data_IF_867216579334
#
_entry.id   IF_867216579334
#
_cell.length_a   1.000
_cell.length_b   1.000
_cell.length_c   1.000
_cell.angle_alpha   90.00
_cell.angle_beta   90.00
_cell.angle_gamma   90.00
#
_symmetry.space_group_name_H-M   'P 1'
#
loop_
_entity.id
_entity.type
_entity.pdbx_description
1 polymer ?
#
# COMPACT_ATOMS: atom_id res chain seq x y z
N UNK A 1 -25.97 6.18 -22.02
CA UNK A 1 -25.61 6.89 -20.84
C UNK A 1 -24.25 7.34 -20.58
N UNK A 2 -24.20 8.56 -20.07
CA UNK A 2 -23.08 9.48 -19.97
C UNK A 2 -22.63 8.57 -18.91
N UNK A 3 -21.45 8.16 -18.56
CA UNK A 3 -20.96 7.78 -17.20
C UNK A 3 -20.47 9.01 -16.66
N UNK A 4 -20.61 8.95 -15.23
CA UNK A 4 -19.79 10.37 -14.59
C UNK A 4 -18.19 10.04 -13.85
N UNK A 5 -17.81 10.89 -14.61
CA UNK A 5 -16.36 10.66 -14.07
C UNK A 5 -16.29 10.14 -12.46
N UNK A 6 -15.52 9.23 -12.01
CA UNK A 6 -15.13 8.94 -10.33
C UNK A 6 -15.26 9.91 -9.64
N UNK A 7 -14.35 11.00 -10.01
CA UNK A 7 -13.98 12.09 -9.29
C UNK A 7 -15.53 12.56 -9.04
N UNK A 8 -16.29 12.59 -9.64
CA UNK A 8 -17.87 13.40 -9.37
C UNK A 8 -18.39 12.23 -8.04
N UNK A 9 -18.09 11.14 -8.12
CA UNK A 9 -18.57 10.32 -7.08
C UNK A 9 -18.08 10.16 -5.64
N UNK A 10 -18.96 10.56 -4.81
CA UNK A 10 -18.40 10.42 -3.57
C UNK A 10 -18.05 9.30 -3.24
N UNK A 11 -17.30 8.71 -2.43
CA UNK A 11 -16.81 7.82 -1.86
C UNK A 11 -17.85 6.97 -0.68
N UNK A 12 -18.02 5.86 -0.38
CA UNK A 12 -18.41 5.16 0.54
C UNK A 12 -17.95 4.23 1.03
N UNK A 13 -18.68 3.52 2.39
CA UNK A 13 -18.13 2.60 2.66
C UNK A 13 -18.03 1.29 2.24
N UNK A 14 -18.40 1.31 0.85
CA UNK A 14 -18.30 0.23 -0.02
C UNK A 14 -17.26 0.51 -1.18
N UNK A 15 -16.95 1.61 -1.07
CA UNK A 15 -16.22 1.98 -2.39
C UNK A 15 -14.69 1.16 -2.07
N UNK A 16 -14.66 0.56 -3.36
CA UNK A 16 -13.01 -0.05 -3.31
C UNK A 16 -11.60 1.05 -3.39
N UNK A 17 -10.33 0.96 -2.97
CA UNK A 17 -9.60 1.93 -2.60
C UNK A 17 -8.22 0.82 -3.25
N UNK A 18 -6.99 1.62 -3.67
CA UNK A 18 -6.23 0.73 -4.13
C UNK A 18 -4.94 1.83 -3.97
N UNK A 19 -3.78 1.42 -3.92
CA UNK A 19 -2.66 2.01 -4.06
C UNK A 19 -2.59 2.29 -5.69
N UNK A 20 -2.47 3.81 -5.88
CA UNK A 20 -2.68 4.07 -7.38
C UNK A 20 -0.84 4.65 -7.79
N UNK A 21 -0.18 3.57 -8.14
CA UNK A 21 1.00 4.00 -8.02
C UNK A 21 1.25 5.27 -9.62
N UNK A 22 0.82 5.61 -10.64
CA UNK A 22 0.87 6.67 -11.18
C UNK A 22 0.55 7.94 -10.64
N UNK A 23 -0.17 7.94 -9.43
CA UNK A 23 -0.03 9.35 -8.58
C UNK A 23 1.34 9.32 -7.67
N UNK A 24 1.69 8.53 -7.50
CA UNK A 24 3.40 8.74 -7.37
C UNK A 24 4.11 9.23 -8.32
N UNK A 25 3.84 9.10 -9.52
CA UNK A 25 5.05 9.69 -10.27
C UNK A 25 4.63 10.92 -10.45
N UNK A 26 3.37 11.32 -10.36
CA UNK A 26 2.60 12.91 -10.57
C UNK A 26 3.09 13.56 -9.35
N UNK A 27 2.96 13.01 -8.14
CA UNK A 27 2.88 14.07 -7.16
C UNK A 27 4.06 14.69 -6.50
N UNK A 28 5.45 14.15 -7.11
CA UNK A 28 6.20 14.84 -6.65
C UNK A 28 7.03 14.34 -5.25
N UNK A 29 6.35 13.08 -4.75
CA UNK A 29 6.82 12.42 -3.65
C UNK A 29 7.93 11.13 -4.01
N UNK A 30 8.46 10.67 -3.17
CA UNK A 30 9.14 9.61 -3.12
C UNK A 30 8.99 8.29 -3.06
N UNK A 31 8.40 7.32 -3.87
CA UNK A 31 7.61 6.17 -3.27
C UNK A 31 8.80 5.43 -2.66
N UNK A 32 10.31 5.02 -3.11
CA UNK A 32 10.98 4.38 -2.94
C UNK A 32 11.50 5.16 -1.03
N UNK A 33 11.58 6.17 -1.12
CA UNK A 33 11.65 6.37 0.36
C UNK A 33 10.40 5.72 1.16
N UNK A 34 9.37 6.20 1.04
CA UNK A 34 8.10 5.75 1.77
C UNK A 34 8.11 4.25 1.84
N UNK A 35 8.42 3.61 1.16
CA UNK A 35 8.80 2.00 1.11
C UNK A 35 9.75 1.70 1.95
N UNK A 36 10.51 1.95 1.77
CA UNK A 36 11.43 1.77 2.85
C UNK A 36 11.58 2.15 4.71
N UNK A 37 10.54 3.27 4.90
CA UNK A 37 10.11 3.45 5.91
C UNK A 37 8.88 2.57 6.53
N UNK A 38 8.42 1.42 5.81
CA UNK A 38 8.27 0.22 6.33
C UNK A 38 8.73 -0.66 6.85
N UNK A 39 10.42 -0.75 6.50
CA UNK A 39 11.32 -1.51 7.26
C UNK A 39 11.68 -1.47 8.29
N UNK A 40 12.47 -2.22 9.05
CA UNK A 40 13.18 -2.59 10.17
C UNK A 40 14.71 -1.51 10.03
N UNK A 41 14.84 -0.48 10.71
CA UNK A 41 15.90 0.59 10.77
C UNK A 41 17.41 0.23 9.95
N UNK A 42 17.65 -1.35 10.46
CA UNK A 42 18.65 -1.58 9.94
C UNK A 42 18.71 -2.18 8.85
N UNK A 43 17.52 -2.77 7.74
CA UNK A 43 17.21 -3.02 6.75
C UNK A 43 17.09 -1.62 5.99
N UNK A 44 16.66 -0.53 6.41
CA UNK A 44 16.63 0.33 5.60
C UNK A 44 17.69 1.02 5.25
N UNK A 45 18.57 1.16 5.99
CA UNK A 45 19.79 1.10 6.08
C UNK A 45 20.92 0.89 4.98
N UNK A 46 20.51 -0.49 5.10
CA UNK A 46 21.35 -1.32 4.12
C UNK A 46 20.75 -1.21 2.93
N UNK A 47 19.78 -1.20 2.43
CA UNK A 47 18.86 -1.07 1.09
C UNK A 47 19.13 0.28 0.45
N UNK A 48 19.17 1.31 1.62
CA UNK A 48 19.50 3.03 1.32
C UNK A 48 20.99 3.03 0.65
N UNK A 49 21.98 1.88 1.69
CA UNK A 49 23.47 2.40 1.16
C UNK A 49 23.68 1.85 -0.75
N UNK A 50 22.71 0.97 -0.77
CA UNK A 50 22.88 0.20 -2.52
C UNK A 50 22.47 1.80 -3.31
N UNK A 51 23.35 1.88 -4.09
CA UNK A 51 23.02 3.07 -5.44
C UNK A 51 22.33 2.14 -6.39
N UNK A 52 22.22 0.85 -6.84
CA UNK A 52 21.77 0.33 -7.92
C UNK A 52 20.24 -0.83 -7.56
N UNK A 53 19.83 -0.70 -7.95
CA UNK A 53 18.51 -1.82 -7.97
C UNK A 53 19.28 -3.11 -7.99
N UNK A 54 19.45 -4.09 -7.31
CA UNK A 54 19.59 -5.51 -7.41
C UNK A 54 18.14 -6.17 -7.96
N UNK A 55 18.00 -6.79 -9.07
CA UNK A 55 17.34 -7.83 -9.37
C UNK A 55 17.62 -9.02 -8.85
N UNK A 56 16.97 -9.74 -7.84
CA UNK A 56 16.62 -10.76 -6.92
C UNK A 56 16.24 -11.75 -7.32
N UNK A 57 16.67 -13.48 -6.89
CA UNK A 57 15.11 -14.32 -7.29
C UNK A 57 14.16 -14.23 -6.30
N UNK A 58 13.35 -14.11 -6.58
CA UNK A 58 12.24 -14.17 -5.01
C UNK A 58 11.66 -15.60 -5.19
N UNK A 59 11.02 -16.67 -4.07
CA UNK A 59 10.75 -17.87 -4.40
C UNK A 59 9.61 -17.54 -3.63
N UNK A 60 7.97 -17.66 -4.20
CA UNK A 60 6.83 -17.88 -3.75
C UNK A 60 6.75 -19.07 -2.56
N UNK A 61 6.72 -18.98 -0.94
CA UNK A 61 6.47 -19.89 -0.51
C UNK A 61 5.62 -20.88 -0.32
N UNK A 62 4.26 -20.28 -1.05
CA UNK A 62 3.39 -21.10 -0.94
C UNK A 62 3.32 -22.02 -2.37
N UNK A 63 4.05 -21.51 -4.09
CA UNK A 63 3.51 -22.04 -4.72
C UNK A 63 5.17 -22.28 -5.75
N UNK A 64 6.33 -21.85 -4.91
CA UNK A 64 7.10 -22.21 -5.29
C UNK A 64 7.89 -21.16 -7.08
N UNK A 65 6.68 -20.64 -7.12
CA UNK A 65 7.43 -19.93 -8.53
C UNK A 65 8.69 -18.27 -8.07
N UNK A 66 9.16 -18.75 -8.97
CA UNK A 66 10.50 -17.79 -9.13
C UNK A 66 10.00 -16.35 -9.91
N UNK A 67 10.28 -15.38 -8.99
CA UNK A 67 10.17 -13.85 -9.67
C UNK A 67 11.42 -12.94 -9.43
N UNK A 68 11.73 -12.31 -10.06
CA UNK A 68 12.85 -11.21 -10.58
C UNK A 68 12.30 -9.60 -9.33
N UNK A 69 12.66 -9.38 -8.58
CA UNK A 69 12.85 -8.44 -7.54
C UNK A 69 13.76 -7.78 -7.25
N UNK A 70 13.41 -6.65 -6.94
CA UNK A 70 14.40 -5.86 -6.39
C UNK A 70 14.80 -6.07 -5.09
N UNK A 71 15.95 -5.69 -4.37
CA UNK A 71 16.20 -5.80 -3.06
C UNK A 71 15.01 -5.22 -2.33
N UNK A 72 14.56 -3.96 -2.43
CA UNK A 72 13.17 -3.53 -1.31
C UNK A 72 12.25 -4.18 -2.18
N UNK A 73 11.73 -4.88 -2.65
CA UNK A 73 10.75 -5.23 -2.85
C UNK A 73 10.74 -6.66 -2.53
N UNK A 74 11.28 -7.48 -2.76
CA UNK A 74 11.49 -8.33 -1.95
C UNK A 74 11.74 -8.21 -0.60
N UNK A 75 12.32 -7.03 0.16
CA UNK A 75 12.36 -6.96 1.71
C UNK A 75 10.99 -6.98 2.26
N UNK A 76 10.32 -6.01 1.57
CA UNK A 76 8.47 -5.64 1.71
C UNK A 76 7.66 -6.77 1.50
N UNK A 77 8.22 -7.98 1.09
CA UNK A 77 7.37 -8.61 0.50
C UNK A 77 7.94 -9.73 2.04
N UNK A 78 8.94 -10.00 2.57
CA UNK A 78 9.13 -10.52 3.66
C UNK A 78 8.32 -9.83 4.61
N UNK A 79 8.67 -8.59 4.66
CA UNK A 79 7.88 -7.83 5.70
C UNK A 79 6.63 -8.28 6.31
N UNK A 80 6.07 -8.20 4.87
CA UNK A 80 4.40 -8.00 4.70
C UNK A 80 3.83 -9.73 5.18
N UNK A 81 4.37 -10.38 5.56
CA UNK A 81 4.53 -12.06 6.22
C UNK A 81 3.83 -11.67 7.88
N UNK A 82 4.90 -11.00 8.60
CA UNK A 82 4.86 -10.58 9.67
C UNK A 82 3.85 -10.37 10.35
N UNK A 83 3.08 -11.17 11.41
CA UNK A 83 1.54 -11.43 11.87
C UNK A 83 1.79 -9.77 12.08
N UNK A 84 2.71 -8.67 13.01
CA UNK A 84 3.01 -7.73 13.40
C UNK A 84 3.18 -6.28 12.24
N UNK A 85 3.17 -6.60 11.15
CA UNK A 85 3.23 -5.71 9.99
C UNK A 85 2.48 -4.89 10.26
N UNK A 86 1.37 -5.44 10.60
CA UNK A 86 -0.10 -4.17 10.44
C UNK A 86 -0.39 -4.30 11.63
N UNK A 87 -0.58 -3.46 12.80
CA UNK A 87 -0.51 -3.30 14.14
C UNK A 87 -1.27 -2.11 14.60
N UNK A 88 -1.51 -1.85 16.12
CA UNK A 88 -2.34 -0.67 16.72
C UNK A 88 -1.33 0.30 16.84
N UNK A 89 -0.29 0.63 16.52
CA UNK A 89 0.53 1.66 16.76
C UNK A 89 1.10 2.24 15.25
N UNK A 90 1.07 1.64 14.37
CA UNK A 90 1.10 2.24 12.96
C UNK A 90 -0.40 3.33 12.87
N UNK A 91 0.29 4.30 12.47
CA UNK A 91 -1.37 5.17 11.64
C UNK A 91 -2.01 4.66 10.70
N UNK A 92 -3.17 5.02 10.50
CA UNK A 92 -4.22 4.89 9.88
C UNK A 92 -3.86 4.18 8.16
N UNK A 93 -3.67 5.97 7.71
CA UNK A 93 -2.58 5.65 6.55
C UNK A 93 -1.81 4.75 6.18
N UNK A 94 -0.46 4.71 7.20
CA UNK A 94 0.65 3.52 7.18
C UNK A 94 -0.34 2.26 7.25
N UNK A 95 -0.68 2.08 7.86
CA UNK A 95 -2.16 0.37 7.96
C UNK A 95 -2.44 0.03 7.03
N UNK A 96 -3.43 1.41 6.26
CA UNK A 96 -4.26 0.80 4.80
C UNK A 96 -3.17 0.72 4.01
N UNK A 97 -1.86 1.23 3.60
CA UNK A 97 -0.83 1.30 2.93
C UNK A 97 -0.39 -0.22 2.79
N UNK A 98 0.10 -0.72 4.28
CA UNK A 98 0.31 -1.66 4.49
C UNK A 98 -0.33 -3.01 4.26
N UNK A 99 -1.40 -3.12 4.38
CA UNK A 99 -2.57 -4.15 4.03
C UNK A 99 -2.20 -4.42 2.49
N UNK A 100 -1.61 -3.54 1.46
CA UNK A 100 -2.15 -3.10 -0.05
C UNK A 100 -0.75 -3.75 -0.37
N UNK A 101 0.38 -3.68 0.40
CA UNK A 101 1.49 -4.33 0.33
C UNK A 101 1.47 -5.70 0.79
N UNK A 102 0.87 -6.15 1.51
CA UNK A 102 0.31 -7.41 1.93
C UNK A 102 -0.78 -8.44 0.85
N UNK A 103 -1.05 -7.31 -0.07
CA UNK A 103 -2.35 -8.05 -0.16
C UNK A 103 -2.29 -8.20 -1.53
N UNK A 104 -1.13 -7.40 -2.37
CA UNK A 104 -0.79 -7.41 -3.79
C UNK A 104 -1.66 -6.34 -4.29
N UNK A 105 -1.79 -5.21 -3.50
CA UNK A 105 -2.34 -3.93 -3.98
C UNK A 105 -4.40 -4.70 -4.43
N UNK A 106 -4.52 -5.81 -4.30
CA UNK A 106 -6.13 -6.28 -4.33
C UNK A 106 -6.65 -5.17 -3.94
N UNK A 107 -7.94 -4.20 -4.65
CA UNK A 107 -9.04 -3.38 -3.81
C UNK A 107 -9.64 -3.57 -2.59
N UNK A 108 -9.41 -2.86 -1.73
CA UNK A 108 -10.59 -3.19 -0.60
C UNK A 108 -11.33 -2.21 -0.46
N UNK A 109 -12.70 -2.19 0.38
CA UNK A 109 -13.41 -1.30 0.72
C UNK A 109 -13.28 -0.90 2.05
N UNK A 110 -13.76 0.49 2.70
CA UNK A 110 -13.32 0.95 4.01
C UNK A 110 -13.81 -0.48 5.00
N UNK A 111 -15.05 -0.55 4.43
CA UNK A 111 -15.66 -1.87 5.71
C UNK A 111 -14.48 -2.94 5.96
N UNK A 112 -13.97 -3.33 4.32
CA UNK A 112 -12.74 -4.47 4.28
C UNK A 112 -11.62 -4.41 5.11
N UNK A 113 -11.25 -3.01 4.99
CA UNK A 113 -10.21 -2.08 5.62
C UNK A 113 -9.84 -2.28 7.41
N UNK A 114 -11.11 -1.99 7.58
CA UNK A 114 -11.72 -1.64 9.26
C UNK A 114 -11.55 -3.01 9.59
N UNK A 115 -11.95 -4.12 9.32
CA UNK A 115 -11.49 -5.72 9.71
C UNK A 115 -10.76 -5.79 9.86
N UNK A 116 -9.14 -5.31 8.99
CA UNK A 116 -7.85 -5.90 9.17
C UNK A 116 -7.14 -5.16 9.73
N UNK A 117 -7.40 -3.57 9.82
CA UNK A 117 -6.70 -2.68 10.64
C UNK A 117 -6.94 -2.52 11.96
N UNK A 118 -8.37 -2.97 12.11
CA UNK A 118 -8.97 -2.70 13.71
C UNK A 118 -9.51 -1.11 13.94
N UNK A 119 -9.30 -0.71 12.78
CA UNK A 119 -9.85 0.89 12.95
C UNK A 119 -11.89 1.33 12.17
N UNK A 120 -12.22 2.30 12.82
CA UNK A 120 -13.28 2.44 12.69
C UNK A 120 -13.40 2.87 11.17
N UNK A 121 -14.35 1.84 10.24
CA UNK A 121 -14.67 2.28 8.99
C UNK A 121 -15.08 3.83 8.37
N UNK A 122 -15.88 4.23 9.52
CA UNK A 122 -15.90 5.58 9.01
C UNK A 122 -14.77 6.41 8.91
N UNK A 123 -13.69 6.42 10.24
CA UNK A 123 -12.30 6.96 10.48
C UNK A 123 -11.48 6.85 8.67
N UNK A 124 -12.01 5.42 8.40
CA UNK A 124 -10.86 4.95 7.23
C UNK A 124 -11.64 5.94 6.18
N UNK A 125 -12.77 6.18 5.95
CA UNK A 125 -13.66 6.26 4.73
C UNK A 125 -13.08 8.30 4.82
N UNK A 126 -13.56 8.20 6.42
CA UNK A 126 -13.13 9.93 5.65
C UNK A 126 -11.46 10.42 5.69
N UNK A 127 -10.83 9.71 6.33
CA UNK A 127 -9.22 10.28 6.01
C UNK A 127 -8.85 9.61 4.26
N UNK A 128 -9.69 8.69 3.68
CA UNK A 128 -9.54 8.46 2.10
C UNK A 128 -10.47 9.11 1.07
N UNK A 129 -11.54 10.05 1.47
CA UNK A 129 -12.36 10.98 0.69
C UNK A 129 -12.30 11.99 1.14
N UNK A 130 -11.29 12.54 1.72
CA UNK A 130 -11.02 14.15 1.81
C UNK A 130 -10.36 14.67 0.45
N UNK A 131 -10.01 15.84 0.76
CA UNK A 131 -9.94 16.90 -0.31
C UNK A 131 -8.37 16.49 -0.94
N UNK A 132 -7.25 15.58 0.05
CA UNK A 132 -6.33 15.35 -0.21
C UNK A 132 -5.85 13.70 -0.17
N UNK A 133 -5.04 13.46 -1.02
CA UNK A 133 -4.66 12.43 -1.61
C UNK A 133 -3.77 11.79 -0.94
N UNK A 134 -3.37 10.16 0.25
CA UNK A 134 -2.47 10.05 0.84
C UNK A 134 -2.14 9.13 0.19
N UNK A 135 -0.74 9.07 0.56
CA UNK A 135 -0.01 7.87 -0.31
C UNK A 135 -0.61 7.19 -1.12
N UNK A 136 -1.06 7.71 -2.46
CA UNK A 136 -1.74 7.60 -3.49
C UNK A 136 -3.13 6.53 -3.24
N UNK A 137 -3.56 6.39 -2.23
CA UNK A 137 -4.36 5.56 -1.70
C UNK A 137 -5.77 6.20 -2.50
N UNK A 138 -6.43 5.91 -3.28
CA UNK A 138 -7.37 6.24 -4.51
C UNK A 138 -8.36 5.43 -4.81
N UNK A 139 -9.30 5.85 -5.29
CA UNK A 139 -11.01 4.85 -5.53
C UNK A 139 -10.55 4.73 -6.54
N UNK A 140 -10.73 2.99 -6.94
CA UNK A 140 -10.37 2.34 -8.05
C UNK A 140 -11.62 2.49 -9.20
N UNK A 141 -11.25 2.93 -10.20
CA UNK A 141 -11.82 3.42 -11.25
C UNK A 141 -12.10 2.92 -12.21
N UNK A 142 -13.46 2.82 -12.53
CA UNK A 142 -14.21 1.28 -13.31
C UNK A 142 -14.23 1.68 -14.25
#
# INVERSE_FOLDING_TARGET
>A
MVQKPSALIKPTLDTTFHIDYSWWERSGEDLRVYQLSHLAPEQRERISASTESREIDHIDPETGEVTKLDELQRALQIAARDPDFINPHTSVVDSIFRVFLANGNTPLSPNQLSDLIGRSPTVILKTLSGGRVYKGIRPVES
#
